data_IF_005499648648
#
_entry.id   IF_005499648648
#
_cell.length_a   1.000
_cell.length_b   1.000
_cell.length_c   1.000
_cell.angle_alpha   90.00
_cell.angle_beta   90.00
_cell.angle_gamma   90.00
#
_symmetry.space_group_name_H-M   'P 1'
#
loop_
_entity.id
_entity.type
_entity.pdbx_description
1 polymer ?
#
# COMPACT_ATOMS: atom_id res chain seq x y z
N UNK A 1 2.45 -2.64 -15.00
CA UNK A 1 3.59 -1.36 -14.68
C UNK A 1 4.27 -1.75 -13.42
N UNK A 2 5.62 -2.57 -13.49
CA UNK A 2 6.68 -2.96 -12.67
C UNK A 2 7.69 -2.63 -13.04
N UNK A 3 9.11 -2.52 -11.84
CA UNK A 3 10.06 -2.44 -12.54
C UNK A 3 10.50 -3.97 -12.44
N UNK A 4 11.02 -4.52 -13.73
CA UNK A 4 11.26 -5.87 -13.86
C UNK A 4 12.92 -6.09 -13.41
N UNK A 5 13.42 -7.40 -13.52
CA UNK A 5 14.36 -7.56 -12.32
C UNK A 5 15.43 -6.59 -12.43
N UNK A 6 15.91 -6.70 -13.95
CA UNK A 6 17.43 -6.15 -14.57
C UNK A 6 17.16 -4.27 -14.25
N UNK A 7 16.04 -4.16 -14.74
CA UNK A 7 15.17 -2.80 -14.22
C UNK A 7 15.58 -1.96 -12.87
N UNK A 8 15.18 -2.71 -11.86
CA UNK A 8 15.33 -3.27 -10.27
C UNK A 8 16.19 -2.98 -9.91
N UNK A 9 17.08 -4.07 -10.67
CA UNK A 9 18.95 -4.43 -9.69
C UNK A 9 19.48 -2.53 -9.94
N UNK A 10 19.34 -1.93 -10.91
CA UNK A 10 20.37 -1.12 -11.94
C UNK A 10 19.47 0.44 -10.91
N UNK A 11 18.30 0.22 -9.91
CA UNK A 11 18.34 1.23 -9.64
C UNK A 11 19.68 1.48 -8.23
N UNK A 12 19.85 0.65 -8.12
CA UNK A 12 21.37 -0.09 -6.97
C UNK A 12 22.75 0.42 -7.15
N UNK A 13 22.63 0.75 -8.26
CA UNK A 13 24.24 0.88 -8.85
C UNK A 13 23.87 2.33 -9.85
N UNK A 14 22.77 3.01 -10.09
CA UNK A 14 22.65 3.99 -11.05
C UNK A 14 23.41 5.39 -9.91
N UNK A 15 23.05 5.24 -8.98
CA UNK A 15 23.54 6.55 -8.08
C UNK A 15 25.04 6.44 -7.20
N UNK A 16 25.60 8.02 -7.37
CA UNK A 16 27.26 7.58 -6.46
C UNK A 16 26.79 6.84 -4.86
N UNK A 17 27.65 6.58 -4.72
CA UNK A 17 27.34 6.07 -3.26
C UNK A 17 27.11 6.91 -2.29
N UNK A 18 27.26 7.72 -1.75
CA UNK A 18 27.06 9.16 -1.36
C UNK A 18 25.60 9.81 -1.25
N UNK A 19 24.82 9.65 -2.76
CA UNK A 19 23.70 9.71 -2.68
C UNK A 19 22.25 8.81 -2.36
N UNK A 20 22.99 7.33 -1.97
CA UNK A 20 22.48 6.46 -1.25
C UNK A 20 22.44 6.85 0.21
N UNK A 21 23.80 6.88 0.73
CA UNK A 21 24.39 7.08 2.03
C UNK A 21 23.66 8.54 2.56
N UNK A 22 23.12 9.61 1.74
CA UNK A 22 22.65 10.68 2.12
C UNK A 22 20.97 10.41 2.57
N UNK A 23 20.48 9.66 2.05
CA UNK A 23 19.20 9.32 2.18
C UNK A 23 18.96 8.98 3.75
N UNK A 24 18.24 10.08 4.38
CA UNK A 24 17.67 9.64 6.02
C UNK A 24 16.96 9.12 6.12
N UNK A 25 15.96 9.35 5.40
CA UNK A 25 14.61 8.51 5.74
C UNK A 25 13.99 8.43 4.25
N UNK A 26 12.77 7.29 3.96
CA UNK A 26 11.80 7.14 2.84
C UNK A 26 10.51 6.97 3.67
N UNK A 27 9.96 7.70 3.03
CA UNK A 27 7.88 7.63 3.25
C UNK A 27 7.52 6.42 2.87
N UNK A 28 6.97 5.66 2.58
CA UNK A 28 6.35 4.68 2.29
C UNK A 28 4.77 4.69 2.52
N UNK A 29 4.27 5.16 1.03
CA UNK A 29 2.96 5.66 1.48
C UNK A 29 2.00 4.39 0.50
N UNK A 30 0.86 4.12 1.05
CA UNK A 30 -0.57 3.15 0.68
C UNK A 30 0.52 1.97 0.30
N UNK A 31 1.26 1.52 0.75
CA UNK A 31 1.88 0.14 0.36
C UNK A 31 0.61 -0.96 0.52
N UNK A 32 0.26 -1.83 -0.59
CA UNK A 32 -0.39 -2.78 -0.99
C UNK A 32 0.03 -4.11 -0.89
N UNK A 33 -0.85 -5.23 -0.92
CA UNK A 33 -1.00 -6.46 -1.39
C UNK A 33 0.01 -7.19 -2.67
N UNK A 34 -0.18 -6.31 -3.48
CA UNK A 34 0.49 -6.02 -4.27
C UNK A 34 2.40 -6.17 -4.61
N UNK A 35 1.98 -4.54 -4.19
CA UNK A 35 3.67 -4.72 -3.62
C UNK A 35 4.28 -5.40 -2.34
N UNK A 36 3.46 -6.43 -1.48
CA UNK A 36 3.80 -6.84 -0.61
C UNK A 36 4.43 -8.17 -1.68
N UNK A 37 3.53 -8.58 -2.31
CA UNK A 37 3.77 -10.02 -2.99
C UNK A 37 5.41 -10.18 -4.05
N UNK A 38 5.34 -8.89 -4.69
CA UNK A 38 6.33 -7.76 -5.10
C UNK A 38 7.45 -8.21 -4.39
N UNK A 39 7.72 -7.19 -3.39
CA UNK A 39 8.80 -7.57 -1.95
C UNK A 39 9.53 -8.88 -1.96
N UNK A 40 8.43 -9.98 -1.77
CA UNK A 40 8.92 -11.21 -1.61
C UNK A 40 9.45 -11.73 -2.57
N UNK A 41 8.98 -11.80 -4.14
CA UNK A 41 9.05 -11.79 -5.34
C UNK A 41 10.63 -11.82 -5.40
N UNK A 42 10.82 -10.50 -5.25
CA UNK A 42 12.57 -10.01 -5.54
C UNK A 42 13.25 -10.07 -3.95
N UNK A 43 13.02 -10.90 -3.19
CA UNK A 43 13.79 -10.54 -1.72
C UNK A 43 15.14 -10.45 -1.77
N UNK A 44 15.73 -11.67 -3.05
CA UNK A 44 17.12 -11.41 -2.55
C UNK A 44 17.67 -9.92 -3.63
N UNK A 45 17.02 -9.02 -4.23
CA UNK A 45 17.28 -8.29 -4.82
C UNK A 45 17.17 -6.71 -3.53
N UNK A 46 15.90 -7.16 -2.73
CA UNK A 46 16.24 -6.06 -1.73
C UNK A 46 16.43 -6.31 -0.20
N UNK A 47 17.30 -7.08 -0.28
CA UNK A 47 17.83 -7.93 0.87
C UNK A 47 19.02 -6.02 2.04
N UNK A 48 18.76 -5.78 1.09
CA UNK A 48 19.76 -4.76 1.65
C UNK A 48 18.62 -3.92 2.34
N UNK A 49 17.33 -3.55 1.97
CA UNK A 49 16.36 -3.05 2.30
C UNK A 49 15.63 -3.62 4.33
N UNK A 50 15.67 -5.02 4.11
CA UNK A 50 15.02 -5.47 4.80
C UNK A 50 15.48 -5.58 6.14
N UNK A 51 14.65 -5.18 6.95
CA UNK A 51 14.93 -4.14 8.49
C UNK A 51 15.59 -2.72 8.20
N UNK A 52 15.42 -2.30 7.62
CA UNK A 52 16.15 -0.98 7.35
C UNK A 52 15.40 0.02 8.06
N UNK A 53 15.88 0.85 8.91
CA UNK A 53 15.54 1.54 9.57
C UNK A 53 15.09 3.02 9.07
N UNK A 54 15.34 3.33 8.00
CA UNK A 54 15.68 4.46 7.10
C UNK A 54 13.89 4.21 6.54
N UNK A 55 13.51 2.63 6.16
CA UNK A 55 12.29 2.74 5.30
C UNK A 55 10.58 3.15 6.67
N UNK A 56 10.04 3.73 6.42
CA UNK A 56 8.57 4.17 7.31
C UNK A 56 7.75 4.29 6.82
N UNK A 57 6.92 3.34 7.10
CA UNK A 57 6.09 2.60 6.34
C UNK A 57 4.83 4.11 6.98
N UNK A 58 4.06 4.45 6.47
CA UNK A 58 3.02 5.33 6.72
C UNK A 58 1.96 4.87 6.69
N UNK A 59 1.02 4.29 8.00
CA UNK A 59 0.08 3.77 8.70
C UNK A 59 -1.24 4.42 7.88
N UNK A 60 -1.31 5.83 7.48
CA UNK A 60 -2.72 6.43 7.63
C UNK A 60 -1.57 8.26 6.72
N UNK A 61 -2.64 9.06 6.44
CA UNK A 61 -2.01 10.45 6.28
C UNK A 61 -1.88 11.30 7.35
N UNK A 62 -2.39 10.95 8.63
CA UNK A 62 -2.14 11.58 9.90
C UNK A 62 -0.99 11.57 10.28
N UNK A 63 -0.32 10.45 9.92
CA UNK A 63 0.79 9.89 10.45
C UNK A 63 2.07 10.56 9.36
N UNK A 64 1.81 10.61 8.40
CA UNK A 64 3.10 11.35 7.91
C UNK A 64 3.68 12.90 8.32
N UNK A 65 2.53 13.82 8.99
CA UNK A 65 2.35 14.69 10.10
C UNK A 65 3.60 14.91 11.20
N UNK A 66 3.60 13.22 11.45
CA UNK A 66 4.19 13.08 12.76
C UNK A 66 5.94 13.48 11.74
N UNK A 67 6.63 13.55 11.01
CA UNK A 67 7.53 13.44 10.45
C UNK A 67 7.67 14.65 8.95
N UNK A 68 6.60 15.22 8.85
CA UNK A 68 6.40 16.19 7.68
C UNK A 68 5.42 17.27 7.99
N UNK A 69 5.93 18.79 8.46
CA UNK A 69 4.90 19.57 8.21
C UNK A 69 3.71 20.03 7.65
N UNK A 70 2.18 20.04 7.88
CA UNK A 70 1.05 20.08 6.77
C UNK A 70 1.08 20.65 6.05
N UNK A 71 1.91 21.51 5.79
CA UNK A 71 2.19 22.74 4.95
C UNK A 71 3.03 22.61 3.58
N UNK A 72 3.85 21.22 4.22
CA UNK A 72 5.30 21.40 3.65
C UNK A 72 4.72 19.58 2.77
N UNK A 73 3.58 19.03 3.39
CA UNK A 73 3.02 17.65 2.75
C UNK A 73 2.53 18.15 0.90
N UNK A 74 3.46 17.61 0.61
CA UNK A 74 3.08 17.26 -1.53
C UNK A 74 2.85 16.08 -1.95
N UNK A 75 1.53 15.43 -1.25
CA UNK A 75 1.24 14.30 -1.43
C UNK A 75 0.34 14.51 -3.05
N UNK A 76 0.02 13.94 -4.06
CA UNK A 76 -0.27 14.61 -4.80
C UNK A 76 -2.33 14.56 -4.43
N UNK A 77 -2.95 15.21 -5.21
CA UNK A 77 -4.50 16.02 -4.79
C UNK A 77 -5.14 14.43 -5.15
N UNK A 78 -4.88 14.08 -6.33
CA UNK A 78 -5.77 12.58 -6.16
C UNK A 78 -5.58 11.19 -5.19
N UNK A 79 -4.57 11.33 -4.14
CA UNK A 79 -4.16 10.77 -3.25
C UNK A 79 -4.94 11.25 -2.16
N UNK A 80 -4.73 12.03 -2.04
CA UNK A 80 -5.38 13.19 -0.65
C UNK A 80 -7.26 13.01 -1.30
N UNK A 81 -7.99 13.21 -2.07
CA UNK A 81 -9.16 12.79 -2.05
C UNK A 81 -9.37 11.50 -1.85
N UNK A 82 -8.93 10.88 -2.02
CA UNK A 82 -9.43 9.41 -1.61
C UNK A 82 -9.68 9.21 -0.11
N UNK A 83 -9.33 9.91 0.56
CA UNK A 83 -9.22 10.38 2.26
C UNK A 83 -11.02 11.10 2.36
N UNK A 84 -11.15 11.98 1.86
CA UNK A 84 -12.26 12.29 1.80
C UNK A 84 -14.03 11.74 1.92
N UNK A 85 -14.85 12.30 2.99
CA UNK A 85 -15.94 11.45 2.92
C UNK A 85 -16.65 9.78 3.14
N UNK A 86 -15.39 9.40 3.48
CA UNK A 86 -15.59 7.86 3.40
C UNK A 86 -16.68 6.93 4.30
N UNK A 87 -17.35 6.14 3.86
CA UNK A 87 -18.03 5.26 4.32
C UNK A 87 -17.39 4.32 5.00
N UNK A 88 -16.88 4.25 6.09
CA UNK A 88 -16.18 2.77 6.41
C UNK A 88 -17.30 1.76 7.33
N UNK A 89 -16.55 0.61 6.56
CA UNK A 89 -17.28 -0.68 6.89
C UNK A 89 -15.96 -2.02 7.69
N UNK A 90 -16.33 -1.93 9.24
CA UNK A 90 -14.93 -2.47 10.39
C UNK A 90 -15.58 -3.86 9.99
N UNK A 91 -14.76 -4.61 10.12
CA UNK A 91 -14.65 -6.01 10.77
C UNK A 91 -15.07 -6.85 9.67
N UNK A 92 -14.97 -6.31 8.45
CA UNK A 92 -15.36 -7.79 7.32
C UNK A 92 -14.16 -8.41 7.07
N UNK A 93 -14.76 -9.37 6.36
CA UNK A 93 -13.57 -10.57 6.18
C UNK A 93 -13.30 -10.71 5.02
N UNK A 94 -12.16 -10.60 4.60
CA UNK A 94 -11.90 -10.78 3.15
C UNK A 94 -11.02 -12.58 3.21
N UNK A 95 -12.11 -13.06 2.62
CA UNK A 95 -12.23 -14.50 1.77
C UNK A 95 -10.85 -14.95 0.55
N UNK A 96 -10.15 -15.82 1.12
CA UNK A 96 -9.07 -16.33 0.66
C UNK A 96 -9.04 -17.43 0.60
N UNK A 97 -7.28 -18.23 0.34
CA UNK A 97 -6.72 -19.29 0.86
C UNK A 97 -6.63 -19.11 2.66
N UNK A 98 -6.31 -17.56 2.77
CA UNK A 98 -6.23 -17.38 4.72
C UNK A 98 -7.16 -16.44 4.51
N UNK A 99 -8.27 -16.30 5.27
CA UNK A 99 -9.29 -15.15 5.99
C UNK A 99 -8.76 -14.55 6.17
N UNK A 100 -8.44 -13.11 5.86
CA UNK A 100 -7.95 -11.87 6.92
C UNK A 100 -9.15 -11.07 7.13
N UNK A 101 -8.85 -10.41 7.92
CA UNK A 101 -9.82 -9.58 8.65
C UNK A 101 -9.61 -7.56 8.12
N UNK A 102 -10.34 -7.10 7.51
CA UNK A 102 -9.84 -5.77 7.04
C UNK A 102 -11.21 -5.19 7.33
N UNK A 103 -11.02 -4.06 7.15
CA UNK A 103 -11.50 -2.59 6.72
C UNK A 103 -12.24 -2.33 5.40
N UNK A 104 -13.52 -1.97 5.10
CA UNK A 104 -13.53 -1.60 4.07
C UNK A 104 -14.15 -0.54 3.89
N UNK A 105 -13.64 0.66 2.82
CA UNK A 105 -13.58 1.86 3.12
C UNK A 105 -14.49 2.25 1.55
N UNK A 106 -15.47 2.84 1.30
CA UNK A 106 -15.84 3.63 0.35
C UNK A 106 -16.30 5.26 -0.05
N UNK A 107 -15.53 5.63 -1.03
CA UNK A 107 -15.22 7.00 -0.80
C UNK A 107 -16.15 7.26 -2.58
N UNK A 108 -15.92 8.04 -2.97
CA UNK A 108 -16.85 8.23 -4.37
C UNK A 108 -16.27 8.02 -5.50
N UNK A 109 -14.73 7.62 -5.53
CA UNK A 109 -13.95 7.34 -6.48
C UNK A 109 -13.34 6.28 -6.78
N UNK A 110 -13.40 5.28 -5.16
CA UNK A 110 -12.70 4.27 -5.14
C UNK A 110 -13.28 3.47 -3.66
N UNK A 111 -13.13 2.38 -4.16
CA UNK A 111 -13.19 1.47 -2.81
C UNK A 111 -11.63 1.09 -2.47
N UNK A 112 -11.92 0.79 -0.90
CA UNK A 112 -10.27 0.87 -0.38
C UNK A 112 -10.06 -0.60 0.73
N UNK A 113 -9.84 -1.30 0.53
CA UNK A 113 -9.47 -2.92 1.00
C UNK A 113 -8.14 -2.85 2.20
N UNK A 114 -8.11 -2.66 3.45
CA UNK A 114 -7.76 -2.32 4.07
C UNK A 114 -7.23 -3.16 5.19
N UNK A 115 -5.73 -3.84 6.06
CA UNK A 115 -5.57 -4.97 6.26
C UNK A 115 -5.92 -4.66 7.97
N UNK A 116 -6.63 -5.50 8.75
CA UNK A 116 -7.02 -5.24 9.95
C UNK A 116 -5.92 -5.79 11.15
N UNK A 117 -4.71 -6.14 10.19
CA UNK A 117 -3.96 -7.13 11.04
C UNK A 117 -2.59 -6.46 10.16
N UNK A 118 -1.73 -6.04 11.06
CA UNK A 118 -0.06 -5.94 10.50
C UNK A 118 0.93 -6.94 9.63
N UNK A 119 1.16 -6.64 8.58
CA UNK A 119 1.83 -8.14 7.81
C UNK A 119 3.20 -7.57 7.61
N UNK A 120 4.05 -8.68 7.45
CA UNK A 120 5.79 -8.59 7.07
C UNK A 120 6.06 -7.52 5.70
N UNK A 121 6.69 -6.88 5.43
CA UNK A 121 6.70 -6.56 4.36
C UNK A 121 8.12 -5.53 4.51
N UNK A 122 9.57 -5.99 3.69
CA UNK A 122 10.88 -5.84 3.95
C UNK A 122 11.53 -5.59 5.99
N UNK A 123 10.43 -6.88 6.16
CA UNK A 123 10.94 -7.60 8.00
C UNK A 123 10.12 -6.53 8.45
N UNK A 124 9.58 -5.43 8.62
CA UNK A 124 8.62 -4.53 8.89
C UNK A 124 7.03 -4.71 9.00
N UNK A 125 6.41 -4.28 10.31
CA UNK A 125 4.65 -4.93 10.49
C UNK A 125 4.09 -3.25 10.47
N UNK A 126 3.66 -3.72 9.04
CA UNK A 126 2.87 -2.57 8.08
C UNK A 126 1.31 -2.98 7.78
N UNK A 127 0.35 -1.90 7.96
CA UNK A 127 -1.05 -2.02 7.21
C UNK A 127 -0.77 -1.87 5.78
N UNK A 128 -2.00 -2.75 5.19
CA UNK A 128 -1.82 -2.55 4.24
C UNK A 128 -2.97 -2.06 3.06
N UNK A 129 -3.13 -1.26 2.38
CA UNK A 129 -4.18 -0.15 1.77
C UNK A 129 -4.46 -0.86 0.37
N UNK A 130 -5.26 -1.80 -0.16
CA UNK A 130 -5.56 -2.04 -1.35
C UNK A 130 -6.82 -1.18 -2.33
N UNK A 131 -6.16 -0.18 -2.96
CA UNK A 131 -7.04 0.89 -3.51
C UNK A 131 -7.53 0.06 -5.35
N UNK A 132 -9.24 0.15 -4.96
CA UNK A 132 -9.80 -0.39 -5.95
C UNK A 132 -10.63 0.73 -6.80
N UNK A 133 -10.40 1.62 -7.87
CA UNK A 133 -11.01 2.52 -8.15
C UNK A 133 -12.44 2.04 -8.58
N UNK A 134 -13.14 3.20 -9.04
CA UNK A 134 -14.56 2.74 -9.74
C UNK A 134 -14.73 2.62 -10.69
N UNK A 135 -13.44 3.05 -11.62
CA UNK A 135 -13.80 2.79 -13.34
C UNK A 135 -12.74 1.35 -13.17
N UNK A 136 -12.26 0.78 -12.27
CA UNK A 136 -11.76 -0.41 -12.42
C UNK A 136 -12.40 -1.76 -12.06
N UNK A 137 -13.38 -1.74 -11.20
CA UNK A 137 -14.75 -2.61 -10.71
C UNK A 137 -15.92 -2.71 -12.03
N UNK A 138 -15.47 -3.97 -12.24
CA UNK A 138 -16.40 -4.64 -13.52
C UNK A 138 -17.58 -4.77 -13.33
N UNK A 139 -17.89 -5.45 -12.13
CA UNK A 139 -18.93 -6.19 -11.49
C UNK A 139 -19.06 -6.40 -9.92
N UNK A 140 -20.07 -6.24 -9.05
CA UNK A 140 -20.14 -5.93 -8.20
C UNK A 140 -21.39 -7.22 -8.00
N UNK A 141 -21.84 -8.36 -7.35
CA UNK A 141 -22.45 -9.62 -6.94
C UNK A 141 -22.45 -9.92 -5.20
N UNK A 142 -23.97 -9.82 -5.15
CA UNK A 142 -24.45 -9.86 -4.03
C UNK A 142 -24.36 -11.82 -3.57
N UNK A 143 -24.08 -12.59 -2.88
CA UNK A 143 -23.86 -14.04 -2.98
C UNK A 143 -24.81 -14.41 -1.92
N UNK A 144 -24.70 -13.66 -1.03
CA UNK A 144 -25.89 -13.80 0.25
C UNK A 144 -26.07 -12.20 1.30
N UNK A 145 -26.98 -12.16 1.89
CA UNK A 145 -27.30 -10.93 2.99
C UNK A 145 -25.84 -10.74 4.09
N UNK A 146 -24.51 -11.61 3.54
CA UNK A 146 -22.84 -11.32 4.50
C UNK A 146 -22.00 -11.51 3.21
N UNK A 147 -22.48 -11.72 2.22
CA UNK A 147 -21.18 -11.75 1.25
C UNK A 147 -21.45 -11.06 0.10
N UNK A 148 -20.61 -10.71 -0.62
CA UNK A 148 -20.49 -10.19 -1.64
C UNK A 148 -19.28 -10.36 -2.59
N UNK A 149 -19.00 -10.25 -3.91
CA UNK A 149 -18.09 -10.36 -4.85
C UNK A 149 -17.42 -8.91 -5.60
N UNK A 150 -16.38 -8.59 -5.70
CA UNK A 150 -15.97 -7.68 -6.67
C UNK A 150 -14.82 -8.42 -7.41
N UNK A 151 -15.37 -7.88 -8.75
CA UNK A 151 -14.54 -8.13 -10.06
C UNK A 151 -14.08 -6.81 -10.75
N UNK A 152 -12.63 -7.13 -10.27
CA UNK A 152 -11.38 -5.75 -10.63
C UNK A 152 -10.93 -6.01 -11.74
N UNK A 153 -11.26 -5.42 -13.20
CA UNK A 153 -10.35 -5.27 -14.36
C UNK A 153 -8.65 -5.37 -14.27
N UNK A 154 -8.08 -6.18 -15.22
CA UNK A 154 -6.62 -6.60 -15.10
C UNK A 154 -5.55 -5.41 -15.95
#
# INVERSE_FOLDING_TARGET
NRFKTDFLSKWFVVFPGFAYDNVSAVYIYHCNSWVREYTKYHERLLTGLKGSKRLIFIDGPGKLAEHIEHEQQKLPAATLALEEDLKVFHNALKLAHKDTKVSIKVGSTAVQVTSAERTKVLGQSVFLNDIYYASEIEEICLVDENQFTLTIAN
#
